data_IF_821437630640
#
_entry.id   IF_821437630640
#
_cell.length_a   1.000
_cell.length_b   1.000
_cell.length_c   1.000
_cell.angle_alpha   90.00
_cell.angle_beta   90.00
_cell.angle_gamma   90.00
#
_symmetry.space_group_name_H-M   'P 1'
#
loop_
_entity.id
_entity.type
_entity.pdbx_description
1 polymer ?
#
# COMPACT_ATOMS: atom_id res chain seq x y z
N UNK A 1 -3.94 13.33 13.38
CA UNK A 1 -3.88 11.88 13.34
C UNK A 1 -3.12 11.12 14.07
N UNK A 2 -1.59 11.37 13.91
CA UNK A 2 -0.35 10.93 14.35
C UNK A 2 0.36 12.21 15.34
N UNK A 3 -0.15 12.49 16.50
CA UNK A 3 0.14 13.64 16.93
C UNK A 3 1.91 13.74 17.40
N UNK A 4 2.38 12.17 17.67
CA UNK A 4 3.53 12.48 18.10
C UNK A 4 4.84 11.71 16.78
N UNK A 5 4.48 11.78 15.83
CA UNK A 5 5.19 12.26 14.56
C UNK A 5 6.06 13.18 14.49
N UNK A 6 7.54 12.64 14.25
CA UNK A 6 8.30 14.10 14.05
C UNK A 6 8.92 14.52 12.78
N UNK A 7 7.88 13.83 11.67
CA UNK A 7 7.97 14.07 10.33
C UNK A 7 6.50 15.01 10.13
N UNK A 8 6.49 15.30 8.58
CA UNK A 8 5.21 15.70 7.61
C UNK A 8 4.98 14.19 6.86
N UNK A 9 3.71 13.74 7.05
CA UNK A 9 3.63 12.61 6.34
C UNK A 9 3.74 12.66 5.02
N UNK A 10 4.77 11.70 4.25
CA UNK A 10 4.86 11.56 2.84
C UNK A 10 4.49 10.86 1.84
N UNK A 11 3.44 11.42 0.93
CA UNK A 11 2.80 10.36 0.08
C UNK A 11 3.66 10.29 -1.26
N UNK A 12 3.20 9.21 -1.87
CA UNK A 12 3.91 9.17 -3.31
C UNK A 12 3.09 9.30 -4.49
N UNK A 13 3.68 10.14 -5.60
CA UNK A 13 3.03 10.65 -7.00
C UNK A 13 4.25 10.80 -7.78
N UNK A 14 4.42 10.09 -8.36
CA UNK A 14 5.91 9.89 -9.11
C UNK A 14 7.49 10.46 -8.26
N UNK A 15 6.92 11.59 -7.37
CA UNK A 15 7.70 11.85 -6.05
C UNK A 15 7.04 11.74 -4.97
N UNK A 16 7.96 12.03 -3.77
CA UNK A 16 7.76 12.08 -2.45
C UNK A 16 7.02 13.29 -2.30
N UNK A 17 5.72 13.49 -1.87
CA UNK A 17 5.17 14.80 -1.27
C UNK A 17 5.03 14.99 -0.29
N UNK A 18 4.66 16.31 0.66
CA UNK A 18 4.63 16.44 2.17
C UNK A 18 2.39 16.67 2.09
N UNK A 19 1.88 15.63 2.81
CA UNK A 19 0.56 15.45 2.59
C UNK A 19 0.44 16.13 4.16
N UNK A 20 -0.37 16.85 4.36
CA UNK A 20 -1.48 17.47 5.30
C UNK A 20 -2.61 16.58 5.67
N UNK A 21 -3.27 15.74 4.55
CA UNK A 21 -4.70 14.64 4.76
C UNK A 21 -4.31 13.34 4.48
N UNK A 22 -4.70 12.18 5.45
CA UNK A 22 -4.31 11.27 4.88
C UNK A 22 -5.85 10.56 3.73
N UNK A 23 -5.49 9.99 3.02
CA UNK A 23 -6.32 9.29 2.04
C UNK A 23 -6.60 7.80 2.50
N UNK A 24 -7.57 7.14 2.56
CA UNK A 24 -7.66 6.00 2.81
C UNK A 24 -7.41 5.18 0.83
N UNK A 25 -6.60 4.21 1.31
CA UNK A 25 -6.12 3.28 0.13
C UNK A 25 -4.85 3.53 -0.29
N UNK A 26 -4.01 4.67 0.32
CA UNK A 26 -3.00 4.89 0.28
C UNK A 26 -1.94 5.07 1.17
N UNK A 27 -0.89 4.50 1.25
CA UNK A 27 0.26 4.78 2.14
C UNK A 27 1.28 6.03 2.17
N UNK A 28 1.60 5.82 3.14
CA UNK A 28 2.25 7.39 4.19
C UNK A 28 3.39 6.98 4.75
N UNK A 29 4.94 7.67 4.52
CA UNK A 29 5.57 7.75 5.11
C UNK A 29 5.79 8.87 6.43
N UNK A 30 6.15 8.01 8.20
CA UNK A 30 5.64 9.16 8.82
C UNK A 30 7.15 8.38 9.87
N UNK A 31 7.61 8.88 10.36
CA UNK A 31 9.28 9.32 11.39
C UNK A 31 8.69 9.77 12.56
N UNK A 32 9.02 8.57 13.73
CA UNK A 32 8.73 8.31 15.08
C UNK A 32 10.51 8.72 15.53
N UNK A 33 10.16 9.25 16.76
CA UNK A 33 11.55 9.59 17.34
C UNK A 33 11.55 8.26 18.13
N UNK A 34 10.65 7.14 18.55
CA UNK A 34 10.81 6.08 19.23
C UNK A 34 9.48 5.15 18.63
N UNK A 35 9.67 3.89 19.01
CA UNK A 35 8.50 2.86 18.58
C UNK A 35 7.40 2.91 19.17
N UNK A 36 5.93 3.34 19.22
CA UNK A 36 4.94 3.07 19.80
C UNK A 36 3.88 2.49 19.74
N UNK A 37 2.55 2.31 20.11
CA UNK A 37 1.61 1.79 19.87
C UNK A 37 0.60 3.34 19.69
N UNK A 38 -0.21 3.20 18.66
CA UNK A 38 -0.99 4.15 18.60
C UNK A 38 -2.19 3.40 18.65
N UNK A 39 -3.36 3.69 19.32
CA UNK A 39 -4.75 3.28 19.25
C UNK A 39 -5.56 4.55 18.13
N UNK A 40 -6.01 4.08 17.28
CA UNK A 40 -6.91 4.57 16.77
C UNK A 40 -8.37 4.56 16.74
N UNK A 41 -9.25 5.07 16.71
CA UNK A 41 -10.85 4.35 16.75
C UNK A 41 -11.70 5.01 15.13
N UNK A 42 -12.18 4.24 14.73
CA UNK A 42 -12.85 4.45 13.31
C UNK A 42 -13.82 3.37 12.75
N UNK A 43 -14.08 3.30 11.86
CA UNK A 43 -15.07 2.44 11.19
C UNK A 43 -14.19 1.89 10.42
N UNK A 44 -14.67 0.31 10.29
CA UNK A 44 -14.03 -0.99 9.95
C UNK A 44 -14.07 -0.57 8.47
N UNK A 45 -12.84 -0.79 7.79
CA UNK A 45 -12.66 -0.82 6.21
C UNK A 45 -12.45 -2.20 5.70
N UNK A 46 -13.85 -2.74 4.98
CA UNK A 46 -13.56 -4.25 4.75
C UNK A 46 -13.12 -4.25 3.06
N UNK A 47 -13.19 -3.06 2.33
CA UNK A 47 -13.19 -2.90 0.90
C UNK A 47 -12.88 -1.56 0.43
N UNK A 48 -12.04 -1.31 -0.20
CA UNK A 48 -10.76 -0.20 -0.84
C UNK A 48 -10.50 -0.58 -2.21
N UNK A 49 -10.83 0.35 -3.22
CA UNK A 49 -10.51 0.62 -4.37
C UNK A 49 -9.39 1.48 -4.23
N UNK A 50 -8.21 1.82 -5.02
CA UNK A 50 -7.18 2.26 -4.84
C UNK A 50 -6.64 2.38 -6.48
N UNK A 51 -6.87 3.91 -6.98
CA UNK A 51 -6.47 4.47 -8.22
C UNK A 51 -4.78 3.95 -8.13
N UNK A 52 -4.42 3.58 -8.95
CA UNK A 52 -2.96 3.33 -9.42
C UNK A 52 -2.54 3.82 -11.37
N UNK A 53 -1.55 4.04 -10.99
CA UNK A 53 -0.58 4.37 -12.30
C UNK A 53 0.78 4.29 -12.71
N UNK A 54 1.29 3.65 -13.83
CA UNK A 54 2.28 3.15 -14.62
C UNK A 54 3.48 2.84 -14.05
N UNK A 55 4.34 2.22 -12.96
CA UNK A 55 5.29 2.32 -12.67
C UNK A 55 4.72 1.78 -10.76
N UNK A 56 5.35 2.20 -9.71
CA UNK A 56 5.59 2.01 -8.23
C UNK A 56 4.31 2.64 -7.69
N UNK A 57 3.52 2.00 -7.19
CA UNK A 57 2.35 2.80 -6.43
C UNK A 57 2.68 2.73 -4.61
N UNK A 58 2.38 3.63 -3.69
CA UNK A 58 2.45 3.31 -2.19
C UNK A 58 0.99 3.20 -1.80
N UNK A 59 0.62 1.85 -1.63
CA UNK A 59 -1.38 1.70 -1.16
C UNK A 59 -1.19 1.62 0.36
N UNK A 60 -2.23 1.64 0.63
CA UNK A 60 -2.92 1.52 2.15
C UNK A 60 -3.33 0.21 2.46
N UNK A 61 -3.59 -0.32 3.56
CA UNK A 61 -4.41 -1.56 3.78
C UNK A 61 -5.44 -1.23 4.22
N UNK A 62 -6.91 -2.87 4.25
CA UNK A 62 -7.73 -2.48 5.15
C UNK A 62 -7.62 -3.33 6.08
N UNK A 63 -9.05 -3.08 6.96
CA UNK A 63 -9.15 -3.69 8.28
C UNK A 63 -8.81 -4.71 8.54
N UNK A 64 -8.61 -6.02 7.93
CA UNK A 64 -8.33 -6.92 8.35
C UNK A 64 -6.87 -7.21 7.40
N UNK A 65 -6.26 -8.55 7.47
CA UNK A 65 -4.91 -9.21 6.77
C UNK A 65 -5.32 -9.94 5.41
N UNK A 66 -5.14 -9.30 4.51
CA UNK A 66 -5.55 -9.97 2.83
C UNK A 66 -4.21 -10.47 2.33
N UNK A 67 -4.38 -11.80 1.94
CA UNK A 67 -3.61 -12.51 0.62
C UNK A 67 -3.50 -11.75 -0.61
N UNK A 68 -2.64 -11.43 -1.05
CA UNK A 68 -1.81 -10.55 -2.19
C UNK A 68 -2.78 -11.17 -3.49
N UNK A 69 -2.72 -12.38 -3.44
CA UNK A 69 -3.08 -12.92 -4.48
C UNK A 69 -4.96 -13.36 -4.84
N UNK A 70 -5.27 -12.30 -3.33
CA UNK A 70 -7.11 -12.15 -3.52
C UNK A 70 -7.21 -10.85 -4.13
N UNK A 71 -6.29 -9.96 -4.34
CA UNK A 71 -6.66 -8.96 -4.66
C UNK A 71 -6.95 -8.39 -6.26
N UNK A 72 -8.00 -7.57 -6.38
CA UNK A 72 -8.60 -7.85 -8.02
C UNK A 72 -8.02 -7.05 -8.55
N UNK A 73 -8.04 -6.47 -10.07
CA UNK A 73 -7.97 -5.34 -10.55
C UNK A 73 -8.75 -5.18 -11.49
N UNK A 74 -9.16 -3.40 -12.20
CA UNK A 74 -9.49 -3.26 -13.14
C UNK A 74 -8.55 -2.17 -13.93
N UNK A 75 -8.34 -2.52 -15.00
CA UNK A 75 -8.44 -3.91 -16.10
C UNK A 75 -8.33 -5.43 -15.07
N UNK A 76 -9.41 -5.91 -15.70
CA UNK A 76 -8.81 -7.59 -14.92
C UNK A 76 -7.84 -7.67 -15.50
N UNK A 77 -6.99 -8.86 -14.04
CA UNK A 77 -5.75 -9.18 -14.77
C UNK A 77 -4.23 -8.76 -14.49
N UNK A 78 -4.75 -7.21 -14.43
CA UNK A 78 -3.58 -6.52 -14.27
C UNK A 78 -2.52 -6.82 -14.05
N UNK A 79 -0.87 -6.96 -14.37
CA UNK A 79 0.36 -7.33 -13.79
C UNK A 79 0.64 -6.28 -12.53
N UNK A 80 1.41 -6.75 -11.61
CA UNK A 80 1.53 -6.43 -10.79
C UNK A 80 3.31 -6.82 -10.33
N UNK A 81 4.28 -6.14 -9.98
CA UNK A 81 4.98 -6.91 -9.05
C UNK A 81 4.82 -7.59 -8.14
N UNK A 82 5.68 -8.25 -7.33
CA UNK A 82 5.19 -8.46 -6.21
C UNK A 82 5.22 -7.20 -5.15
N UNK A 83 4.29 -7.63 -4.02
CA UNK A 83 4.15 -6.60 -3.06
C UNK A 83 5.19 -6.35 -1.93
N UNK A 84 5.65 -5.03 -1.62
CA UNK A 84 7.09 -4.94 -0.69
C UNK A 84 6.57 -4.29 0.38
N UNK A 85 6.82 -4.67 1.43
CA UNK A 85 6.60 -4.07 3.26
C UNK A 85 7.96 -3.59 3.00
N UNK A 86 8.19 -2.60 4.52
CA UNK A 86 9.27 -2.41 4.87
C UNK A 86 9.71 -2.56 6.12
N UNK A 87 10.54 -3.14 6.62
CA UNK A 87 10.74 -3.17 8.25
C UNK A 87 12.67 -3.53 8.12
N UNK A 88 13.12 -2.29 7.96
CA UNK A 88 14.81 -1.99 8.18
C UNK A 88 15.29 -2.25 6.72
N UNK A 89 14.52 -2.18 5.73
CA UNK A 89 14.16 -2.94 4.54
C UNK A 89 13.28 -3.15 3.70
N UNK A 90 13.49 -2.91 2.46
CA UNK A 90 12.59 -3.90 1.74
C UNK A 90 12.21 -5.55 1.74
N UNK A 91 11.14 -5.58 1.87
CA UNK A 91 10.93 -7.17 1.76
C UNK A 91 9.68 -7.60 1.20
N UNK A 92 9.60 -8.69 0.42
CA UNK A 92 8.44 -9.22 -0.43
C UNK A 92 7.83 -9.71 0.58
N UNK A 93 6.05 -9.49 0.61
CA UNK A 93 5.50 -10.03 1.15
C UNK A 93 3.94 -10.79 0.68
N UNK A 94 3.22 -11.93 1.30
CA UNK A 94 2.71 -12.50 0.88
C UNK A 94 0.70 -11.85 1.21
N UNK A 95 1.15 -10.84 2.02
CA UNK A 95 -0.48 -10.82 2.37
C UNK A 95 -0.25 -9.05 3.24
N UNK A 96 -1.29 -8.29 2.70
CA UNK A 96 -1.52 -6.76 3.56
C UNK A 96 -2.07 -6.88 4.96
N UNK A 97 -1.16 -6.23 5.79
CA UNK A 97 -1.37 -6.02 6.97
C UNK A 97 -2.66 -4.94 7.69
N UNK A 98 -3.52 -4.86 8.67
CA UNK A 98 -3.89 -3.56 9.01
C UNK A 98 -2.81 -2.42 9.35
N UNK A 99 -3.02 -1.38 8.97
CA UNK A 99 -2.20 -0.19 9.29
C UNK A 99 -0.83 0.10 8.99
N UNK A 100 -0.27 -0.76 7.43
CA UNK A 100 0.75 -0.26 6.96
C UNK A 100 0.68 -0.49 5.85
N UNK A 101 1.59 0.54 5.09
CA UNK A 101 1.58 1.10 3.35
C UNK A 101 2.90 -0.26 3.03
N UNK A 102 2.03 -0.73 1.62
CA UNK A 102 2.64 -1.45 0.77
C UNK A 102 3.27 -0.75 -0.63
N UNK A 103 4.29 -1.14 -1.21
CA UNK A 103 4.61 -0.91 -2.23
C UNK A 103 4.51 -1.74 -3.57
N UNK A 104 3.81 -1.57 -4.48
CA UNK A 104 3.65 -2.24 -5.48
C UNK A 104 3.84 -1.85 -7.05
N UNK A 105 4.20 -2.20 -8.24
CA UNK A 105 4.54 -1.55 -9.28
C UNK A 105 3.98 -2.26 -10.18
N UNK A 106 2.85 -1.60 -11.24
CA UNK A 106 1.56 -1.93 -11.92
C UNK A 106 2.41 -1.49 -13.75
N UNK A 107 1.53 -2.19 -14.55
CA UNK A 107 2.04 -2.07 -15.75
C UNK A 107 1.15 -1.02 -16.38
N UNK A 108 0.44 -0.85 -15.91
CA UNK A 108 -0.60 0.45 -16.63
C UNK A 108 -1.71 1.18 -15.26
N UNK A 109 -2.20 2.20 -15.49
CA UNK A 109 -3.04 2.83 -15.10
C UNK A 109 -4.14 2.03 -14.90
N UNK A 110 -5.17 2.42 -13.88
CA UNK A 110 -6.04 1.05 -13.04
C UNK A 110 -6.69 1.31 -12.04
N UNK A 111 -7.21 0.19 -11.27
CA UNK A 111 -7.57 0.32 -9.90
C UNK A 111 -7.31 -1.31 -9.47
N UNK A 112 -6.69 -1.06 -8.07
CA UNK A 112 -6.80 -2.01 -7.38
C UNK A 112 -7.42 -2.63 -6.53
N UNK A 113 -8.25 -3.50 -6.19
CA UNK A 113 -9.59 -3.91 -5.36
C UNK A 113 -9.25 -4.57 -4.01
N UNK A 114 -9.09 -4.43 -3.33
CA UNK A 114 -9.04 -4.88 -1.68
C UNK A 114 -10.21 -5.03 -1.18
N UNK A 115 -10.30 -6.43 -0.98
CA UNK A 115 -12.04 -6.41 0.17
C UNK A 115 -11.41 -8.11 0.60
N UNK A 116 -11.55 -7.76 2.09
CA UNK A 116 -12.17 -8.80 2.59
C UNK A 116 -12.98 -10.01 2.27
N UNK A 117 -13.79 -9.99 1.39
CA UNK A 117 -14.84 -10.54 0.76
C UNK A 117 -14.18 -11.60 -0.73
N UNK A 118 -13.08 -11.48 -0.73
CA UNK A 118 -12.82 -12.19 -1.89
C UNK A 118 -12.03 -13.32 -1.57
N UNK A 119 -12.71 -14.47 -1.54
CA UNK A 119 -12.39 -15.97 -0.94
C UNK A 119 -11.62 -16.93 -1.78
N UNK A 120 -12.01 -16.64 -3.09
CA UNK A 120 -11.77 -17.56 -4.38
C UNK A 120 -10.57 -16.31 -5.16
N UNK A 121 -10.07 -17.06 -5.72
CA UNK A 121 -9.18 -16.72 -7.11
C UNK A 121 -10.06 -16.48 -8.20
N UNK A 122 -10.47 -15.48 -8.91
CA UNK A 122 -11.03 -14.69 -9.94
C UNK A 122 -10.32 -14.31 -11.13
N UNK A 123 -10.76 -14.26 -12.32
CA UNK A 123 -9.99 -13.77 -13.60
C UNK A 123 -10.11 -11.98 -13.35
N UNK A 124 -10.43 -11.66 -12.44
CA UNK A 124 -10.08 -9.97 -11.63
C UNK A 124 -9.17 -10.06 -11.40
N UNK A 125 -8.68 -10.95 -10.87
CA UNK A 125 -7.32 -11.46 -9.66
C UNK A 125 -5.99 -10.97 -10.69
N UNK A 126 -5.54 -9.86 -9.98
CA UNK A 126 -4.13 -9.40 -10.68
C UNK A 126 -3.24 -10.34 -10.78
N UNK A 127 -1.99 -10.16 -11.68
CA UNK A 127 -1.19 -11.20 -12.26
C UNK A 127 0.23 -10.40 -11.60
N UNK A 128 0.90 -11.40 -10.63
CA UNK A 128 1.89 -11.15 -9.79
C UNK A 128 3.00 -11.44 -10.89
N UNK A 129 3.69 -10.68 -11.08
CA UNK A 129 5.17 -10.85 -12.10
C UNK A 129 6.22 -10.54 -11.50
N UNK A 130 7.25 -11.93 -10.90
CA UNK A 130 8.00 -11.07 -9.98
C UNK A 130 8.93 -10.03 -11.39
N UNK A 131 9.93 -9.10 -10.63
CA UNK A 131 10.58 -7.74 -10.73
C UNK A 131 11.78 -7.69 -10.08
N UNK A 132 13.24 -7.31 -10.68
CA UNK A 132 14.30 -7.32 -9.76
C UNK A 132 14.26 -5.72 -9.32
N UNK A 133 13.24 -4.99 -9.81
CA UNK A 133 13.25 -3.72 -9.28
C UNK A 133 12.77 -3.51 -7.93
N UNK A 134 13.35 -2.52 -7.23
CA UNK A 134 13.43 -2.68 -6.04
C UNK A 134 12.27 -1.34 -5.77
N UNK A 135 11.25 -0.91 -4.88
CA UNK A 135 10.77 0.42 -4.69
C UNK A 135 11.38 1.43 -4.69
N UNK A 136 11.38 3.03 -4.90
CA UNK A 136 11.90 4.03 -4.47
C UNK A 136 12.48 3.96 -3.18
N UNK A 137 13.61 4.44 -2.76
CA UNK A 137 13.82 4.94 -1.64
C UNK A 137 13.04 5.20 -0.38
N UNK A 138 12.99 5.03 0.62
CA UNK A 138 12.19 6.07 1.72
C UNK A 138 12.44 7.67 1.61
N UNK A 139 11.68 8.00 1.87
CA UNK A 139 12.09 9.72 2.00
C UNK A 139 12.91 10.32 2.62
N UNK A 140 13.83 11.09 2.41
CA UNK A 140 15.08 11.37 3.21
C UNK A 140 14.34 12.31 4.24
N UNK A 141 13.95 12.30 5.77
CA UNK A 141 13.70 12.99 6.85
C UNK A 141 14.64 13.58 7.34
N UNK A 142 15.09 15.06 7.45
CA UNK A 142 15.78 15.35 8.41
C UNK A 142 15.30 16.37 10.20
#
# INVERSE_FOLDING_TARGET
>A
LYPSAISKAFGYSTNYQNETNLVNGYGYWLKFADAEEISLIGELCDSQTVNVTTGWNLIGSISSPLDVNLIESNPHGLNTSQFYGYDNGYKIVDAIEPGRGYWVKVSQAGQLILSSQSLVMSKSAIKIVPTNDLPPKPPDVN
#
